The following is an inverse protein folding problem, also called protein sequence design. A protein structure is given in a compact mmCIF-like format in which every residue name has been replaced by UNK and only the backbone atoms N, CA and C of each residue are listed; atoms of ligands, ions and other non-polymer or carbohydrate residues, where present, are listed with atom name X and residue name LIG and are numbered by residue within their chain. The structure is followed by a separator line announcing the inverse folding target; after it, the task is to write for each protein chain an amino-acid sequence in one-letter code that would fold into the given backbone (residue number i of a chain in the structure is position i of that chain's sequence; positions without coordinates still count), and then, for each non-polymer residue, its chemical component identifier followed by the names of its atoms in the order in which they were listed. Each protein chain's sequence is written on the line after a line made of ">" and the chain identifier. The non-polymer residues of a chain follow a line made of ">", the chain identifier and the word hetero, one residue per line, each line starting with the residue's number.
data_IF_805455134896
#
_entry.id   IF_805455134896
#
_cell.length_a   1.000
_cell.length_b   1.000
_cell.length_c   1.000
_cell.angle_alpha   90.00
_cell.angle_beta   90.00
_cell.angle_gamma   90.00
#
_symmetry.space_group_name_H-M   'P 1'
#
loop_
_entity.id
_entity.type
_entity.pdbx_description
1 polymer ?
#
# COMPACT_ATOMS: atom_id res chain seq x y z
N UNK A 1 9.54 -22.10 -8.71
CA UNK A 1 10.36 -21.49 -7.42
C UNK A 1 9.45 -19.91 -7.63
N UNK A 2 8.72 -19.48 -6.50
CA UNK A 2 7.92 -18.31 -6.90
C UNK A 2 9.04 -17.92 -5.77
N UNK A 3 9.34 -16.87 -5.56
CA UNK A 3 10.27 -15.69 -4.78
C UNK A 3 9.09 -14.24 -5.22
N UNK A 4 8.72 -14.01 -3.64
CA UNK A 4 8.52 -13.26 -3.07
C UNK A 4 9.32 -12.09 -2.89
N UNK A 5 9.02 -10.82 -3.45
CA UNK A 5 9.57 -9.65 -3.16
C UNK A 5 8.42 -8.86 -1.60
N UNK A 6 9.64 -8.86 -0.32
CA UNK A 6 8.96 -8.27 0.75
C UNK A 6 10.22 -6.98 1.27
N UNK A 7 9.47 -5.79 1.96
CA UNK A 7 10.07 -4.71 2.41
C UNK A 7 10.60 -4.91 3.88
N UNK A 8 11.50 -5.11 4.59
CA UNK A 8 11.36 -4.78 5.87
C UNK A 8 10.45 -3.86 6.39
N UNK A 9 10.07 -3.97 7.56
CA UNK A 9 9.23 -2.91 8.10
C UNK A 9 10.09 -2.19 9.18
N UNK A 10 11.08 -2.81 9.79
CA UNK A 10 11.65 -1.94 10.60
C UNK A 10 13.26 -1.16 10.32
N UNK A 11 13.39 -1.88 8.95
CA UNK A 11 15.26 -1.12 8.45
C UNK A 11 14.80 -0.84 7.09
N UNK A 12 13.43 -1.48 6.01
CA UNK A 12 12.89 -1.00 5.13
C UNK A 12 13.55 -1.56 3.61
N UNK A 13 14.78 -2.15 4.17
CA UNK A 13 14.99 -3.14 3.27
C UNK A 13 14.44 -4.49 2.65
N UNK A 14 14.37 -4.05 1.10
CA UNK A 14 13.86 -5.03 -0.28
C UNK A 14 14.76 -6.26 0.05
N UNK A 15 13.98 -7.47 0.09
CA UNK A 15 14.54 -9.03 -0.07
C UNK A 15 13.52 -9.80 -0.76
N UNK A 16 13.63 -10.89 -1.27
CA UNK A 16 13.00 -11.89 -2.18
C UNK A 16 12.99 -13.39 -1.25
N UNK A 17 11.90 -13.80 -0.52
CA UNK A 17 11.71 -15.26 -0.01
C UNK A 17 11.05 -16.11 -0.73
N UNK A 18 11.61 -17.37 -0.37
CA UNK A 18 10.81 -18.04 -0.87
C UNK A 18 9.26 -18.30 -0.78
N UNK A 19 8.55 -18.55 -1.56
CA UNK A 19 7.19 -19.05 -0.93
C UNK A 19 6.58 -19.91 0.22
N UNK A 20 8.00 -21.11 0.35
CA UNK A 20 7.50 -21.84 1.08
C UNK A 20 7.90 -21.16 2.70
N UNK A 21 8.18 -19.86 3.03
CA UNK A 21 7.96 -18.96 3.80
C UNK A 21 7.04 -18.10 3.82
N UNK A 22 6.17 -17.88 3.20
CA UNK A 22 5.12 -16.79 2.85
C UNK A 22 3.67 -17.28 4.75
N UNK A 23 3.33 -16.38 5.13
CA UNK A 23 2.85 -16.51 5.93
C UNK A 23 3.79 -17.09 7.40
N UNK A 24 5.18 -17.26 7.81
CA UNK A 24 5.94 -17.38 8.43
C UNK A 24 6.69 -16.31 9.01
N UNK A 25 7.37 -16.37 10.01
CA UNK A 25 8.38 -15.39 10.37
C UNK A 25 9.72 -15.22 9.84
N UNK A 26 10.02 -14.50 8.99
CA UNK A 26 11.38 -15.05 8.90
C UNK A 26 12.11 -13.87 9.43
N UNK A 27 14.02 -13.45 9.54
CA UNK A 27 14.52 -12.65 9.67
C UNK A 27 14.61 -12.07 9.02
N UNK A 28 15.17 -10.87 8.87
CA UNK A 28 15.57 -10.05 7.93
C UNK A 28 17.26 -10.13 7.54
N UNK A 29 17.83 -9.82 6.33
CA UNK A 29 19.28 -9.96 6.34
C UNK A 29 20.10 -9.54 6.65
N UNK A 30 19.42 -7.89 6.49
CA UNK A 30 20.21 -6.52 7.23
C UNK A 30 20.58 -6.56 8.50
N UNK A 31 19.31 -6.17 8.79
CA UNK A 31 18.77 -5.81 10.31
C UNK A 31 18.35 -7.19 11.40
N UNK A 32 18.34 -8.19 11.05
CA UNK A 32 17.85 -9.71 11.60
C UNK A 32 16.82 -9.22 12.54
N UNK A 33 15.71 -8.20 11.92
CA UNK A 33 14.68 -8.59 13.00
C UNK A 33 13.33 -9.29 12.42
N UNK A 34 12.66 -10.07 13.50
CA UNK A 34 11.34 -10.67 12.73
C UNK A 34 10.74 -9.99 11.94
N UNK A 35 10.28 -10.40 10.58
CA UNK A 35 9.49 -9.76 9.54
C UNK A 35 8.64 -11.07 9.06
N UNK A 36 7.18 -10.69 9.49
CA UNK A 36 6.07 -11.66 9.11
C UNK A 36 5.88 -11.56 7.43
N UNK A 37 6.28 -12.81 6.63
CA UNK A 37 6.40 -12.57 5.39
C UNK A 37 4.25 -12.82 5.13
N UNK A 38 4.08 -11.63 4.17
CA UNK A 38 2.55 -12.00 3.80
C UNK A 38 2.86 -12.51 2.32
N UNK A 39 1.90 -13.45 1.89
CA UNK A 39 1.96 -14.58 0.96
C UNK A 39 0.58 -13.71 -0.04
N UNK A 40 0.50 -12.28 -0.18
CA UNK A 40 0.30 -11.10 -0.95
C UNK A 40 0.83 -11.18 -2.26
N UNK A 41 0.95 -11.61 -3.20
CA UNK A 41 0.92 -11.21 -4.67
C UNK A 41 -0.26 -9.94 -4.77
N UNK A 42 -0.08 -8.93 -4.00
CA UNK A 42 -1.10 -7.61 -4.29
C UNK A 42 -0.33 -6.55 -4.39
N UNK A 43 0.45 -5.81 -5.34
CA UNK A 43 0.68 -4.40 -5.50
C UNK A 43 -0.24 -3.85 -4.77
N UNK A 44 -0.69 -3.08 -3.45
CA UNK A 44 -1.82 -2.32 -3.11
C UNK A 44 -1.49 -0.98 -3.75
N UNK A 45 -0.63 -0.81 -4.58
CA UNK A 45 -0.31 0.26 -4.74
C UNK A 45 -0.86 0.25 -6.60
N UNK A 46 -2.26 -0.35 -6.81
CA UNK A 46 -3.19 0.99 -7.73
C UNK A 46 -4.92 0.92 -7.10
N UNK A 47 -4.66 1.19 -5.89
CA UNK A 47 -5.94 2.08 -5.71
C UNK A 47 -5.65 3.75 -5.45
N UNK A 48 -5.01 3.86 -6.39
CA UNK A 48 -4.99 5.41 -6.80
C UNK A 48 -5.50 5.65 -8.40
N UNK A 49 -6.16 6.41 -8.77
CA UNK A 49 -6.84 7.20 -10.04
C UNK A 49 -7.68 6.43 -11.22
N UNK A 50 -8.85 5.87 -10.44
CA UNK A 50 -9.94 6.29 -11.45
C UNK A 50 -10.93 7.15 -10.84
N UNK A 51 -11.17 8.22 -10.94
CA UNK A 51 -11.85 8.97 -11.48
C UNK A 51 -11.40 10.72 -12.28
N UNK A 52 -10.80 11.03 -12.76
CA UNK A 52 -10.64 12.33 -13.31
C UNK A 52 -12.05 12.67 -14.15
N UNK A 53 -12.58 13.50 -13.25
CA UNK A 53 -13.50 14.54 -13.85
C UNK A 53 -13.46 15.68 -12.79
N UNK A 54 -13.32 17.16 -14.11
CA UNK A 54 -13.40 17.78 -14.63
C UNK A 54 -14.47 18.53 -13.27
N UNK A 55 -14.21 19.87 -12.68
CA UNK A 55 -14.19 20.94 -13.36
C UNK A 55 -14.40 21.59 -12.44
N UNK A 56 -13.01 22.92 -12.44
CA UNK A 56 -13.31 24.26 -11.57
C UNK A 56 -14.19 24.66 -10.82
N UNK A 57 -13.95 25.36 -9.95
CA UNK A 57 -12.78 25.91 -8.76
C UNK A 57 -12.94 27.71 -9.12
N UNK A 58 -14.36 27.83 -9.76
CA UNK A 58 -14.42 29.47 -10.74
C UNK A 58 -16.25 29.66 -10.20
N UNK A 59 -17.08 29.22 -9.36
CA UNK A 59 -17.60 30.30 -8.13
C UNK A 59 -18.44 29.30 -7.21
N UNK A 60 -17.64 30.14 -6.45
CA UNK A 60 -18.49 30.13 -4.84
C UNK A 60 -19.43 31.19 -4.03
N UNK A 61 -20.64 30.71 -4.38
CA UNK A 61 -21.92 31.16 -3.48
C UNK A 61 -22.84 30.09 -2.70
N UNK A 62 -22.67 29.87 -1.81
CA UNK A 62 -23.38 30.28 -1.08
C UNK A 62 -25.21 30.70 -1.36
N UNK A 63 -25.71 29.72 -0.78
CA UNK A 63 -27.51 30.26 -0.76
C UNK A 63 -27.44 29.14 0.08
N UNK A 64 -27.48 29.51 1.85
CA UNK A 64 -28.67 29.50 2.82
C UNK A 64 -29.87 30.06 2.54
N UNK A 65 -30.78 29.93 3.49
CA UNK A 65 -32.40 30.40 3.62
C UNK A 65 -33.45 29.94 2.96
N UNK A 66 -34.10 28.79 3.17
CA UNK A 66 -35.14 28.37 2.64
C UNK A 66 -36.03 29.18 3.93
N UNK A 67 -36.48 30.11 3.11
CA UNK A 67 -38.04 30.90 3.77
C UNK A 67 -39.37 29.87 3.02
N UNK A 68 -40.25 29.74 4.33
CA UNK A 68 -41.70 29.72 4.16
C UNK A 68 -42.26 29.77 5.81
#
# INVERSE_FOLDING_TARGET
>A
MADIKITCVSCGEEFEVSDVAAGKNVFCPGCRNSVKVVAGNDPVENRLKLKKSRFCTECGSELSEDGV
#
